data_IF_683123022193
#
_entry.id   IF_683123022193
#
_cell.length_a   1.000
_cell.length_b   1.000
_cell.length_c   1.000
_cell.angle_alpha   90.00
_cell.angle_beta   90.00
_cell.angle_gamma   90.00
#
_symmetry.space_group_name_H-M   'P 1'
#
loop_
_entity.id
_entity.type
_entity.pdbx_description
1 polymer ?
#
# COMPACT_ATOMS: atom_id res chain seq x y z
N UNK A 1 15.41 7.59 -13.69
CA UNK A 1 14.68 8.16 -12.58
C UNK A 1 15.10 6.65 -11.68
N UNK A 2 15.02 6.45 -10.09
CA UNK A 2 14.84 4.92 -9.74
C UNK A 2 13.38 5.00 -9.51
N UNK A 3 12.90 3.88 -10.23
CA UNK A 3 11.35 4.18 -9.49
C UNK A 3 11.31 3.22 -8.18
N UNK A 4 10.54 3.89 -7.40
CA UNK A 4 10.56 3.50 -5.99
C UNK A 4 10.14 2.36 -5.90
N UNK A 5 10.27 1.43 -4.81
CA UNK A 5 9.81 -0.04 -5.07
C UNK A 5 8.85 0.48 -3.18
N UNK A 6 8.13 -0.32 -3.57
CA UNK A 6 7.02 0.20 -1.71
C UNK A 6 7.08 -2.00 -1.26
N UNK A 7 7.18 -1.55 0.06
CA UNK A 7 6.99 -3.03 0.80
C UNK A 7 5.45 -2.64 1.94
N UNK A 8 4.59 -3.63 2.10
CA UNK A 8 4.09 -3.39 3.28
C UNK A 8 4.36 -4.41 3.72
N UNK A 9 4.19 -4.55 5.54
CA UNK A 9 3.85 -5.75 6.26
C UNK A 9 2.45 -5.63 7.45
N UNK A 10 1.84 -6.31 7.50
CA UNK A 10 0.81 -6.33 8.40
C UNK A 10 0.83 -7.16 9.53
N UNK A 11 1.08 -6.94 10.89
CA UNK A 11 0.76 -8.26 11.70
C UNK A 11 0.05 -8.09 12.64
N UNK A 12 -0.49 -9.22 13.28
CA UNK A 12 -1.45 -9.62 14.28
C UNK A 12 -1.17 -9.09 16.13
N UNK A 13 0.34 -8.75 15.52
CA UNK A 13 0.87 -8.60 17.06
C UNK A 13 1.77 -7.15 17.05
N UNK A 14 1.40 -6.05 17.93
CA UNK A 14 1.62 -4.77 18.21
C UNK A 14 3.70 -5.26 18.46
N UNK A 15 3.77 -5.49 19.57
CA UNK A 15 5.23 -5.95 19.57
C UNK A 15 6.07 -6.76 18.62
N UNK A 16 5.29 -7.29 18.38
CA UNK A 16 5.92 -8.62 16.46
C UNK A 16 6.20 -7.68 15.77
N UNK A 17 5.29 -6.17 15.43
CA UNK A 17 5.63 -5.44 14.57
C UNK A 17 6.61 -4.25 14.67
N UNK A 18 6.41 -3.91 15.59
CA UNK A 18 7.21 -3.43 16.38
C UNK A 18 8.87 -3.51 16.35
N UNK A 19 9.34 -5.13 17.08
CA UNK A 19 10.43 -5.51 16.88
C UNK A 19 10.62 -5.57 15.12
N UNK A 20 10.16 -5.94 14.36
CA UNK A 20 9.99 -6.44 12.87
C UNK A 20 10.70 -4.92 12.00
N UNK A 21 9.58 -4.05 12.31
CA UNK A 21 10.10 -2.48 11.82
C UNK A 21 11.69 -2.31 12.19
N UNK A 22 11.98 -2.26 13.54
CA UNK A 22 13.44 -2.47 13.97
C UNK A 22 14.61 -3.24 13.30
N UNK A 23 13.80 -4.47 13.02
CA UNK A 23 14.64 -5.16 12.03
C UNK A 23 14.95 -4.59 10.84
N UNK A 24 13.83 -4.47 10.14
CA UNK A 24 13.89 -3.74 8.62
C UNK A 24 14.71 -2.71 8.16
N UNK A 25 14.83 -1.55 9.41
CA UNK A 25 15.68 -0.32 9.11
C UNK A 25 16.64 -0.37 8.98
N UNK A 26 17.05 -1.64 9.84
CA UNK A 26 18.72 -2.01 10.20
C UNK A 26 19.30 -3.05 9.07
N UNK A 27 18.32 -3.17 8.46
CA UNK A 27 18.65 -4.37 7.12
C UNK A 27 19.46 -3.45 6.30
N UNK A 28 19.02 -2.64 5.64
CA UNK A 28 19.44 -1.70 4.27
C UNK A 28 18.63 -0.16 4.86
N UNK A 29 19.29 0.39 3.69
CA UNK A 29 18.55 2.13 3.67
C UNK A 29 17.69 2.25 2.75
N UNK A 30 16.75 1.91 4.14
CA UNK A 30 15.02 2.27 3.47
C UNK A 30 14.27 3.53 3.74
N UNK A 31 13.13 3.96 3.46
CA UNK A 31 12.61 5.04 4.15
C UNK A 31 10.84 4.49 4.88
N UNK A 32 11.35 4.59 6.34
CA UNK A 32 9.32 4.30 6.92
C UNK A 32 8.59 5.12 6.50
N UNK A 33 7.53 4.74 5.31
CA UNK A 33 6.85 5.34 5.24
C UNK A 33 5.60 5.53 6.19
N UNK A 34 4.84 4.85 6.55
CA UNK A 34 4.00 4.78 7.79
C UNK A 34 4.63 3.22 8.90
N UNK A 35 4.33 3.38 10.16
CA UNK A 35 4.77 2.41 10.70
C UNK A 35 3.23 2.85 11.98
N UNK A 36 2.47 1.89 12.63
CA UNK A 36 1.81 2.13 13.24
C UNK A 36 0.66 1.08 13.69
N UNK A 37 -0.11 1.15 14.65
CA UNK A 37 -1.25 0.89 15.07
C UNK A 37 -2.55 0.81 14.03
N UNK A 38 -3.11 -0.44 13.51
CA UNK A 38 -4.67 -0.43 13.02
C UNK A 38 -5.47 -0.89 13.61
N UNK A 39 -6.93 -0.81 13.28
CA UNK A 39 -8.07 -1.31 14.03
C UNK A 39 -8.30 -3.07 14.14
N UNK A 40 -8.55 -3.41 15.30
CA UNK A 40 -8.55 -5.37 15.76
C UNK A 40 -7.01 -5.66 16.02
N UNK A 41 -6.20 -4.29 17.04
CA UNK A 41 -5.27 -4.47 17.55
C UNK A 41 -4.19 -4.96 16.65
N UNK A 42 -3.79 -4.46 15.87
CA UNK A 42 -2.76 -5.44 14.07
C UNK A 42 -1.78 -4.26 14.47
N UNK A 43 -0.69 -4.26 13.69
CA UNK A 43 0.17 -3.27 13.02
C UNK A 43 0.54 -3.53 11.56
N UNK A 44 1.11 -2.10 11.23
CA UNK A 44 1.68 -2.31 9.61
C UNK A 44 2.89 -1.43 9.89
N UNK A 45 3.87 -2.13 8.89
CA UNK A 45 4.96 -1.17 8.43
C UNK A 45 4.91 -1.01 7.14
N UNK A 46 5.49 0.06 6.41
CA UNK A 46 4.97 0.37 5.13
C UNK A 46 6.43 1.38 4.89
N UNK A 47 7.35 1.01 3.70
CA UNK A 47 8.48 0.63 3.37
C UNK A 47 8.48 1.25 1.87
N UNK A 48 9.58 2.42 1.41
CA UNK A 48 9.94 2.74 0.10
C UNK A 48 11.15 2.83 0.38
N UNK A 49 12.03 2.70 -1.24
CA UNK A 49 13.38 2.93 -1.45
C UNK A 49 13.30 1.88 -2.78
N UNK A 50 15.03 1.76 -2.74
CA UNK A 50 15.49 0.84 -4.07
C UNK A 50 15.41 -0.90 -3.56
N UNK A 51 14.82 -1.39 -4.90
CA UNK A 51 13.96 -2.42 -4.99
C UNK A 51 14.78 -3.48 -4.47
N UNK A 52 16.39 -3.50 -4.22
CA UNK A 52 16.53 -4.00 -3.97
C UNK A 52 16.94 -4.32 -1.98
N UNK A 53 16.90 -2.63 -1.82
CA UNK A 53 17.36 -2.40 -0.10
C UNK A 53 15.79 -2.78 0.50
N UNK A 54 14.66 -2.78 -0.65
CA UNK A 54 12.76 -3.12 0.00
C UNK A 54 12.96 -4.25 0.29
N UNK A 55 13.46 -5.46 -0.67
CA UNK A 55 12.91 -6.78 -0.47
C UNK A 55 14.14 -7.13 0.36
N UNK A 56 15.32 -6.84 0.48
CA UNK A 56 15.76 -7.35 1.52
C UNK A 56 15.29 -7.02 2.92
N UNK A 57 15.16 -6.00 3.40
CA UNK A 57 14.41 -5.73 4.44
C UNK A 57 13.08 -6.17 4.83
N UNK A 58 12.14 -6.24 3.67
CA UNK A 58 11.11 -7.29 3.83
C UNK A 58 10.77 -8.60 4.22
N UNK A 59 12.34 -9.24 3.35
CA UNK A 59 12.71 -10.41 4.04
C UNK A 59 12.96 -10.70 5.78
N UNK A 60 13.61 -9.25 6.00
CA UNK A 60 14.04 -9.74 7.32
C UNK A 60 13.15 -9.15 8.09
N UNK A 61 11.66 -8.03 7.92
CA UNK A 61 10.69 -8.15 8.96
C UNK A 61 9.90 -9.18 9.19
N UNK A 62 9.85 -9.96 7.72
CA UNK A 62 8.93 -11.24 7.84
C UNK A 62 9.36 -12.17 8.72
N UNK A 63 10.96 -12.15 8.45
CA UNK A 63 11.73 -13.32 8.87
C UNK A 63 11.80 -13.28 10.76
N UNK A 64 11.59 -11.66 11.30
CA UNK A 64 11.51 -11.47 12.21
C UNK A 64 10.24 -11.41 13.03
N UNK A 65 9.35 -11.35 12.29
CA UNK A 65 7.58 -11.02 12.47
C UNK A 65 7.09 -12.35 12.57
N UNK A 66 7.82 -13.57 12.20
CA UNK A 66 7.17 -14.90 12.11
C UNK A 66 5.93 -15.37 11.83
N UNK A 67 5.47 -15.79 12.99
CA UNK A 67 3.68 -16.04 13.37
C UNK A 67 3.16 -14.96 13.28
N UNK A 68 3.09 -13.95 13.68
CA UNK A 68 2.81 -12.54 13.80
C UNK A 68 2.61 -11.81 12.53
N UNK A 69 2.70 -12.07 10.98
CA UNK A 69 2.89 -12.21 10.15
C UNK A 69 1.56 -12.20 9.67
N UNK A 70 0.42 -11.45 9.22
CA UNK A 70 -1.11 -11.57 8.41
C UNK A 70 -1.02 -11.74 7.40
N UNK A 71 -0.11 -10.60 6.56
CA UNK A 71 -0.25 -10.27 4.79
C UNK A 71 1.33 -9.21 4.51
N UNK A 72 1.84 -9.38 3.39
CA UNK A 72 2.35 -8.60 2.61
C UNK A 72 2.30 -8.29 1.42
N UNK A 73 2.80 -6.89 0.97
CA UNK A 73 3.18 -6.47 -0.16
C UNK A 73 4.24 -6.44 -0.65
N UNK A 74 4.29 -6.67 -1.88
CA UNK A 74 6.19 -5.92 -2.49
C UNK A 74 5.67 -5.46 -3.90
N UNK A 75 5.71 -4.28 -4.34
CA UNK A 75 5.69 -3.52 -5.41
C UNK A 75 7.19 -3.55 -6.15
N UNK A 76 8.05 -3.96 -7.08
CA UNK A 76 9.13 -3.85 -7.20
C UNK A 76 9.36 -1.93 -8.07
N UNK A 77 7.96 -2.00 -9.02
CA UNK A 77 8.14 -0.76 -9.74
C UNK A 77 6.64 -0.38 -9.36
N UNK A 78 6.54 0.44 -8.08
CA UNK A 78 5.45 1.27 -7.58
C UNK A 78 5.52 2.45 -8.58
N UNK A 79 3.75 2.98 -8.74
CA UNK A 79 3.79 4.13 -9.53
C UNK A 79 3.92 5.51 -8.26
N UNK A 80 4.74 6.46 -8.55
CA UNK A 80 5.61 7.50 -7.31
C UNK A 80 3.74 7.87 -6.64
N UNK A 81 2.79 8.37 -7.41
CA UNK A 81 1.50 9.18 -6.78
C UNK A 81 0.79 7.63 -5.84
N UNK A 82 0.96 6.72 -5.67
CA UNK A 82 0.54 5.58 -4.63
C UNK A 82 1.79 5.91 -3.46
N UNK A 83 2.93 6.29 -3.46
CA UNK A 83 3.61 6.24 -2.39
C UNK A 83 3.31 7.88 -1.60
N UNK A 84 3.21 8.65 -2.55
CA UNK A 84 2.99 10.45 -2.45
C UNK A 84 1.60 10.33 -1.66
N UNK A 85 0.64 9.54 -2.41
CA UNK A 85 -0.90 9.45 -1.62
C UNK A 85 -0.78 8.87 -0.30
N UNK A 86 0.10 7.76 -0.03
CA UNK A 86 -0.20 7.42 1.29
C UNK A 86 0.51 7.44 2.32
N UNK A 87 1.71 8.55 1.73
CA UNK A 87 2.52 9.25 2.78
C UNK A 87 1.68 10.50 3.13
N UNK A 88 0.44 10.78 2.96
CA UNK A 88 -0.48 11.83 3.17
C UNK A 88 -0.33 13.10 2.33
N UNK A 89 0.34 13.30 1.01
CA UNK A 89 0.45 14.28 0.11
C UNK A 89 -0.59 14.86 0.11
N UNK A 90 -0.98 16.16 -0.20
CA UNK A 90 -2.21 16.91 -0.39
C UNK A 90 -2.72 16.35 -1.50
N UNK A 91 -4.04 15.86 -1.01
CA UNK A 91 -5.36 15.10 -2.25
C UNK A 91 -5.47 16.03 -3.50
N UNK A 92 -5.60 15.90 -4.43
CA UNK A 92 -6.26 16.88 -5.53
C UNK A 92 -7.47 17.18 -5.43
N UNK A 93 -8.52 17.96 -5.36
CA UNK A 93 -9.47 18.20 -5.25
C UNK A 93 -10.41 17.14 -6.75
N UNK A 94 -11.11 16.45 -6.13
CA UNK A 94 -12.09 15.74 -7.20
C UNK A 94 -12.25 16.67 -8.47
N UNK A 95 -12.17 16.38 -9.89
CA UNK A 95 -12.89 17.97 -10.51
C UNK A 95 -13.46 17.02 -11.54
N UNK A 96 -14.11 16.17 -11.69
CA UNK A 96 -14.55 15.12 -13.33
C UNK A 96 -15.61 14.37 -11.80
N UNK A 97 -15.12 12.76 -12.76
CA UNK A 97 -15.64 11.86 -12.26
C UNK A 97 -14.63 11.29 -11.04
N UNK A 98 -15.52 10.03 -10.35
CA UNK A 98 -15.20 9.66 -9.27
C UNK A 98 -15.03 7.76 -9.06
N UNK A 99 -13.82 7.52 -9.32
CA UNK A 99 -14.10 6.00 -9.03
C UNK A 99 -13.35 5.42 -7.47
N UNK A 100 -14.47 4.61 -6.85
CA UNK A 100 -14.08 3.87 -6.01
C UNK A 100 -13.54 2.33 -5.82
N UNK A 101 -12.79 1.85 -5.49
CA UNK A 101 -11.92 0.14 -5.26
C UNK A 101 -12.03 0.10 -3.44
N UNK A 102 -12.71 -0.73 -2.81
CA UNK A 102 -12.68 -0.94 -1.49
C UNK A 102 -12.48 -2.59 -1.60
N UNK A 103 -11.47 -2.54 -0.66
CA UNK A 103 -11.12 -4.01 -0.55
C UNK A 103 -11.03 -4.26 0.82
N UNK A 104 -10.86 -5.82 1.48
CA UNK A 104 -11.02 -6.48 2.46
C UNK A 104 -9.29 -6.50 3.22
N UNK A 105 -8.31 -6.27 2.54
CA UNK A 105 -7.05 -6.47 2.98
C UNK A 105 -6.73 -4.93 2.78
N UNK A 106 -5.55 -4.21 3.05
CA UNK A 106 -4.18 -3.54 3.03
C UNK A 106 -4.00 -3.36 1.86
N UNK A 107 -3.40 -4.59 1.81
CA UNK A 107 -2.40 -5.16 0.75
C UNK A 107 -3.04 -5.14 -0.36
N UNK A 108 -4.48 -5.44 -0.63
CA UNK A 108 -5.28 -5.35 -1.66
C UNK A 108 -5.59 -4.27 -2.33
N UNK A 109 -5.21 -3.38 -1.57
CA UNK A 109 -5.54 -1.55 -2.10
C UNK A 109 -4.53 -0.96 -2.54
N UNK A 110 -3.35 -1.16 -2.04
CA UNK A 110 -1.60 -1.17 -2.32
C UNK A 110 -1.78 -1.52 -4.00
N UNK A 111 -2.18 -2.67 -4.20
CA UNK A 111 -2.40 -3.26 -5.71
C UNK A 111 -3.33 -2.46 -6.57
N UNK A 112 -4.57 -2.77 -6.06
CA UNK A 112 -4.98 -1.51 -6.84
C UNK A 112 -4.85 -0.25 -7.54
N UNK A 113 -4.33 0.39 -6.03
CA UNK A 113 -3.97 1.78 -6.67
C UNK A 113 -3.24 1.86 -7.24
N UNK A 114 -1.92 0.99 -7.24
CA UNK A 114 -0.81 0.75 -8.34
C UNK A 114 -1.39 0.80 -9.49
N UNK A 115 -2.35 -0.92 -9.86
CA UNK A 115 -2.78 -0.72 -11.11
C UNK A 115 -3.54 -0.03 -11.54
N UNK A 116 -4.53 0.77 -11.19
CA UNK A 116 -5.14 1.30 -11.43
C UNK A 116 -4.92 2.69 -12.15
N UNK A 117 -3.45 3.52 -11.23
CA UNK A 117 -3.24 4.94 -12.10
C UNK A 117 -2.31 4.49 -13.00
N UNK A 118 -1.47 3.08 -13.22
CA UNK A 118 -0.93 2.41 -14.39
C UNK A 118 -1.57 2.02 -15.43
N UNK A 119 -3.14 1.90 -15.60
CA UNK A 119 -4.19 1.79 -16.37
C UNK A 119 -4.15 2.99 -17.27
N UNK A 120 -4.95 3.66 -16.57
CA UNK A 120 -5.13 5.06 -17.28
C UNK A 120 -4.95 6.41 -16.90
N UNK A 121 -4.88 7.35 -17.50
CA UNK A 121 -4.88 8.98 -16.89
C UNK A 121 -5.88 9.65 -16.14
N UNK A 122 -5.52 8.99 -14.92
CA UNK A 122 -6.27 9.30 -13.74
C UNK A 122 -5.21 9.93 -12.46
N UNK A 123 -5.72 10.56 -11.33
CA UNK A 123 -4.67 10.73 -10.37
C UNK A 123 -5.59 10.21 -8.71
N UNK A 124 -5.08 10.06 -8.17
CA UNK A 124 -4.79 9.54 -6.62
C UNK A 124 -6.10 10.46 -5.93
N UNK A 125 -6.92 10.44 -5.02
CA UNK A 125 -7.66 11.07 -4.22
C UNK A 125 -6.91 10.71 -3.35
N UNK A 126 -7.44 9.33 -2.95
CA UNK A 126 -7.00 8.75 -1.65
C UNK A 126 -6.58 7.51 -1.77
N UNK A 127 -5.85 7.30 -0.55
CA UNK A 127 -5.17 5.53 -0.57
C UNK A 127 -5.71 5.88 0.66
N UNK A 128 -6.47 5.14 1.43
CA UNK A 128 -6.61 4.74 3.35
C UNK A 128 -6.47 2.98 3.46
N UNK A 129 -5.26 3.05 4.37
CA UNK A 129 -5.26 1.91 4.68
C UNK A 129 -5.43 1.91 6.07
N UNK A 130 -6.80 0.35 6.42
CA UNK A 130 -7.19 0.54 7.72
C UNK A 130 -7.88 1.15 8.75
N UNK A 131 -7.45 2.08 8.53
CA UNK A 131 -7.61 3.24 9.66
C UNK A 131 -9.33 3.64 9.92
N UNK A 132 -9.95 3.09 10.57
CA UNK A 132 -11.36 3.27 10.89
C UNK A 132 -11.83 2.35 9.86
N UNK A 133 -11.72 2.18 9.35
CA UNK A 133 -11.89 1.05 8.05
C UNK A 133 -12.02 -0.62 8.41
N UNK A 134 -11.71 -0.81 10.00
CA UNK A 134 -12.30 -2.63 9.85
C UNK A 134 -11.17 -3.46 9.45
N UNK A 135 -9.67 -2.96 8.68
CA UNK A 135 -8.91 -4.04 8.23
C UNK A 135 -9.14 -3.47 6.72
N UNK A 136 -10.01 -2.76 6.26
CA UNK A 136 -10.44 -2.96 4.79
C UNK A 136 -9.35 -1.71 4.47
N UNK A 137 -9.22 -1.28 3.17
CA UNK A 137 -8.63 -0.63 2.38
C UNK A 137 -9.59 0.04 1.02
N UNK A 138 -9.62 1.38 0.99
CA UNK A 138 -10.29 2.04 0.18
C UNK A 138 -9.19 2.95 -1.08
N UNK A 139 -9.65 3.10 -2.31
CA UNK A 139 -9.00 3.51 -3.18
C UNK A 139 -9.71 4.68 -3.95
N UNK A 140 -9.58 5.68 -4.08
CA UNK A 140 -10.66 6.75 -4.81
C UNK A 140 -9.17 7.61 -5.98
N UNK A 141 -9.68 7.15 -7.16
CA UNK A 141 -9.36 7.87 -8.17
C UNK A 141 -10.01 9.19 -8.84
N UNK A 142 -9.39 10.14 -9.65
CA UNK A 142 -10.71 10.85 -10.35
C UNK A 142 -10.00 11.24 -11.56
N UNK A 143 -10.26 11.58 -12.42
CA UNK A 143 -9.97 12.17 -14.36
C UNK A 143 -11.54 11.84 -14.93
N UNK A 144 -11.38 11.81 -16.06
CA UNK A 144 -12.38 11.80 -16.94
C UNK A 144 -12.99 10.44 -17.07
N UNK A 145 -13.96 10.14 -17.15
CA UNK A 145 -15.31 9.02 -17.05
C UNK A 145 -14.29 8.10 -17.60
N UNK A 146 -14.01 7.64 -18.92
CA UNK A 146 -13.64 6.53 -19.38
C UNK A 146 -12.31 6.35 -18.70
N UNK A 147 -11.20 7.20 -18.84
CA UNK A 147 -10.45 6.65 -17.57
C UNK A 147 -10.66 6.17 -16.05
N UNK A 148 -11.40 6.74 -15.79
CA UNK A 148 -12.04 6.68 -14.15
C UNK A 148 -12.11 4.98 -14.18
N UNK A 149 -13.18 4.59 -15.30
CA UNK A 149 -13.32 3.25 -15.73
C UNK A 149 -12.75 2.36 -16.27
N UNK A 150 -11.43 3.15 -16.73
CA UNK A 150 -10.61 1.99 -17.35
C UNK A 150 -9.51 1.71 -16.22
N UNK A 151 -9.21 2.84 -15.10
CA UNK A 151 -8.33 2.51 -13.63
C UNK A 151 -9.10 1.63 -12.71
N UNK A 152 -10.18 1.99 -12.84
CA UNK A 152 -11.09 1.02 -11.66
C UNK A 152 -11.35 -0.54 -12.40
N UNK A 153 -11.31 -0.57 -13.40
CA UNK A 153 -10.94 -2.13 -14.01
C UNK A 153 -9.24 -2.86 -13.82
N UNK A 154 -8.71 -1.88 -14.26
CA UNK A 154 -7.40 -2.34 -13.88
C UNK A 154 -6.78 -2.53 -12.59
N UNK A 155 -7.20 -1.97 -11.89
CA UNK A 155 -7.14 -1.80 -9.85
C UNK A 155 -8.05 -3.02 -10.01
N UNK A 156 -9.04 -3.38 -10.32
CA UNK A 156 -9.59 -4.61 -9.75
C UNK A 156 -9.51 -5.98 -10.47
N UNK A 157 -9.18 -6.21 -11.74
CA UNK A 157 -7.76 -6.96 -12.40
C UNK A 157 -7.12 -7.72 -12.04
N UNK A 158 -6.35 -7.02 -10.88
CA UNK A 158 -5.61 -7.65 -9.82
C UNK A 158 -5.63 -8.53 -8.87
N UNK A 159 -6.78 -8.11 -8.46
CA UNK A 159 -7.42 -8.41 -7.02
C UNK A 159 -7.87 -10.10 -7.08
N UNK A 160 -7.25 -10.52 -6.55
CA UNK A 160 -7.84 -12.36 -6.32
C UNK A 160 -8.95 -12.69 -5.63
N UNK A 161 -10.03 -13.01 -6.42
CA UNK A 161 -11.68 -13.05 -5.35
C UNK A 161 -11.61 -14.00 -4.23
N UNK A 162 -12.11 -13.22 -3.24
CA UNK A 162 -12.17 -14.14 -1.90
C UNK A 162 -12.77 -15.36 -2.02
N UNK A 163 -12.34 -16.30 -1.81
CA UNK A 163 -13.54 -17.42 -1.75
C UNK A 163 -14.31 -17.75 -0.88
#
# INVERSE_FOLDING_TARGET
MIEPALALVEFSSIAAGIQAADAMVKRAPIDVIKAGTVHNGKYLVLIGGLTADVEESLAAGRQVGAEAVLDYVFLPHVHPEVVETIGGARAPQPNDALGVIETTTVAAAIHAADAGVKAALVRLVEVRLADGLGGKGIVLYSGLVADVEAAVAGGVGVLERPE
#
